data_IF_863325867177
#
_entry.id   IF_863325867177
#
_cell.length_a   1.000
_cell.length_b   1.000
_cell.length_c   1.000
_cell.angle_alpha   90.00
_cell.angle_beta   90.00
_cell.angle_gamma   90.00
#
_symmetry.space_group_name_H-M   'P 1'
#
loop_
_entity.id
_entity.type
_entity.pdbx_description
1 polymer ?
#
# COMPACT_ATOMS: atom_id res chain seq x y z
N UNK A 1 18.95 2.37 8.15
CA UNK A 1 19.47 3.50 8.43
C UNK A 1 19.61 4.59 8.35
N UNK A 2 20.08 5.89 8.97
CA UNK A 2 20.79 7.40 8.39
C UNK A 2 19.87 7.60 7.02
N UNK A 3 20.04 8.81 5.96
CA UNK A 3 20.06 10.25 6.66
C UNK A 3 19.42 11.22 6.24
N UNK A 4 19.30 11.68 7.23
CA UNK A 4 18.26 13.41 7.03
C UNK A 4 18.65 14.23 5.82
N UNK A 5 17.10 14.56 4.80
CA UNK A 5 17.33 15.55 4.13
C UNK A 5 15.64 15.06 3.36
N UNK A 6 14.48 15.21 3.81
CA UNK A 6 13.54 15.05 2.95
C UNK A 6 11.82 15.63 4.00
N UNK A 7 12.60 16.24 4.88
CA UNK A 7 11.55 17.43 5.23
C UNK A 7 10.13 17.09 6.08
N UNK A 8 10.19 15.89 6.30
CA UNK A 8 8.24 15.92 6.94
C UNK A 8 8.33 14.54 8.22
N UNK A 9 9.72 14.07 8.79
CA UNK A 9 9.99 13.33 9.91
C UNK A 9 10.50 12.21 9.29
N UNK A 10 10.29 11.08 10.16
CA UNK A 10 10.55 9.28 9.88
C UNK A 10 9.80 8.54 10.42
N UNK A 11 9.35 7.30 10.49
CA UNK A 11 8.69 6.25 10.97
C UNK A 11 10.00 5.00 11.27
N UNK A 12 10.22 4.75 12.54
CA UNK A 12 11.21 3.54 12.68
C UNK A 12 10.03 2.41 13.18
N UNK A 13 11.11 1.85 12.06
CA UNK A 13 10.83 0.17 11.89
C UNK A 13 11.86 -1.23 12.14
N UNK A 14 11.12 -1.98 12.89
CA UNK A 14 12.50 -3.02 13.27
C UNK A 14 12.46 -4.14 12.48
N UNK A 15 11.24 -3.85 11.45
CA UNK A 15 11.05 -5.28 10.12
C UNK A 15 11.19 -5.17 9.07
N UNK A 16 10.92 -3.73 8.46
CA UNK A 16 11.12 -3.39 7.11
C UNK A 16 12.40 -3.59 6.29
N UNK A 17 12.63 -3.96 5.10
CA UNK A 17 13.75 -4.03 4.15
C UNK A 17 14.36 -2.43 3.98
N UNK A 18 15.36 -2.38 3.66
CA UNK A 18 16.27 -0.90 3.37
C UNK A 18 15.47 -0.22 2.75
N UNK A 19 14.86 -0.89 1.37
CA UNK A 19 13.83 0.28 0.34
C UNK A 19 12.61 0.38 0.88
N UNK A 20 12.11 0.40 2.02
CA UNK A 20 10.78 0.91 3.34
C UNK A 20 11.06 2.54 2.81
N UNK A 21 9.69 2.69 2.83
CA UNK A 21 9.09 3.85 2.96
C UNK A 21 7.97 4.63 3.30
N UNK A 22 7.43 5.44 4.12
CA UNK A 22 6.40 5.82 4.91
C UNK A 22 5.63 6.25 4.00
N UNK A 23 4.25 5.97 3.68
CA UNK A 23 3.18 6.36 3.43
C UNK A 23 2.10 6.88 3.85
N UNK A 24 1.29 8.73 3.86
CA UNK A 24 0.20 8.85 4.44
C UNK A 24 -0.87 8.52 3.93
N UNK A 25 -1.65 7.56 4.31
CA UNK A 25 -3.37 7.09 4.06
C UNK A 25 -4.00 8.35 3.94
N UNK A 26 -4.95 8.50 2.99
CA UNK A 26 -5.66 9.74 2.65
C UNK A 26 -7.30 8.85 2.08
N UNK A 27 -8.42 9.44 2.63
CA UNK A 27 -9.53 9.00 2.66
C UNK A 27 -10.19 7.81 3.66
N UNK A 28 -11.52 7.41 3.49
CA UNK A 28 -11.81 6.71 4.38
C UNK A 28 -11.46 4.90 4.19
N UNK A 29 -11.20 4.38 3.11
CA UNK A 29 -11.75 2.99 2.06
C UNK A 29 -11.11 1.90 3.06
N UNK A 30 -9.97 2.46 3.68
CA UNK A 30 -9.34 1.50 4.59
C UNK A 30 -9.52 1.69 6.11
N UNK A 31 -10.76 2.64 6.36
CA UNK A 31 -11.40 2.50 7.83
C UNK A 31 -11.93 1.40 8.40
N UNK A 32 -11.77 0.45 9.13
CA UNK A 32 -10.82 0.87 10.56
C UNK A 32 -9.77 0.80 10.44
N UNK A 33 -8.80 0.04 9.46
CA UNK A 33 -8.01 -0.47 9.71
C UNK A 33 -6.65 0.58 9.86
N UNK A 34 -6.74 1.23 8.61
CA UNK A 34 -6.07 2.31 8.59
C UNK A 34 -6.70 3.87 8.31
N UNK A 35 -6.35 4.62 9.13
CA UNK A 35 -7.57 6.06 9.11
C UNK A 35 -6.72 7.00 7.95
N UNK A 36 -7.51 7.79 8.07
CA UNK A 36 -7.06 9.21 7.20
C UNK A 36 -6.13 9.86 8.38
N UNK A 37 -5.36 10.65 7.11
CA UNK A 37 -4.02 10.66 7.96
C UNK A 37 -2.99 10.19 8.89
N UNK A 38 -3.06 8.59 8.81
CA UNK A 38 -1.82 8.03 9.70
C UNK A 38 -1.04 7.55 8.02
N UNK A 39 0.06 7.24 8.89
CA UNK A 39 1.38 6.76 8.15
C UNK A 39 1.45 5.34 8.15
N UNK A 40 1.16 4.75 6.69
CA UNK A 40 2.37 3.68 7.01
C UNK A 40 3.85 3.30 6.62
N UNK A 41 4.17 2.22 6.47
CA UNK A 41 6.07 1.23 6.37
C UNK A 41 5.09 0.48 5.24
N UNK A 42 6.00 0.54 3.92
CA UNK A 42 5.58 0.04 2.71
C UNK A 42 6.85 -0.77 2.92
N UNK A 43 6.97 -1.97 2.65
CA UNK A 43 8.18 -2.67 2.38
C UNK A 43 7.93 -3.63 1.16
N UNK A 44 8.79 -2.79 -0.22
CA UNK A 44 8.72 -2.88 -1.37
C UNK A 44 9.45 -4.82 -1.95
N UNK A 45 10.03 -5.26 -0.84
CA UNK A 45 10.96 -6.42 -1.11
C UNK A 45 10.32 -7.12 -0.58
N UNK A 46 9.40 -6.81 0.43
CA UNK A 46 8.41 -8.00 0.86
C UNK A 46 7.59 -9.32 -0.15
N UNK A 47 7.55 -10.36 0.29
CA UNK A 47 6.10 -10.95 -0.49
C UNK A 47 4.68 -10.58 -0.38
N UNK A 48 4.34 -11.02 -1.38
CA UNK A 48 2.73 -10.60 -1.91
C UNK A 48 1.99 -11.76 -0.89
N UNK A 49 1.26 -11.60 0.06
CA UNK A 49 0.48 -12.44 0.77
C UNK A 49 -0.87 -11.91 0.46
N UNK A 50 -1.39 -12.86 0.25
CA UNK A 50 -3.52 -12.60 0.27
C UNK A 50 -3.55 -12.21 1.73
N UNK A 51 -4.42 -11.03 1.74
CA UNK A 51 -5.32 -10.53 2.79
C UNK A 51 -4.25 -9.34 3.66
N UNK A 52 -2.88 -9.22 3.13
CA UNK A 52 -2.38 -7.95 3.31
C UNK A 52 -2.44 -6.67 2.62
N UNK A 53 -2.01 -6.15 3.54
CA UNK A 53 -2.02 -4.41 2.79
C UNK A 53 -1.26 -4.38 1.75
N UNK A 54 -1.45 -3.99 0.64
CA UNK A 54 -0.37 -3.34 -0.34
C UNK A 54 -0.74 -1.89 -1.01
N UNK A 55 0.25 -1.48 -1.16
CA UNK A 55 0.04 -0.20 -2.40
C UNK A 55 -0.06 -0.46 -3.31
N UNK A 56 -0.37 0.25 -4.53
CA UNK A 56 -0.99 0.11 -5.65
C UNK A 56 -0.47 1.24 -6.57
N UNK A 57 0.38 1.48 -6.83
CA UNK A 57 0.47 2.99 -8.10
C UNK A 57 0.28 2.12 -9.47
N UNK A 58 -0.74 2.90 -10.18
CA UNK A 58 -1.05 2.75 -11.73
C UNK A 58 -0.24 3.36 -12.32
N UNK A 59 -0.04 2.94 -13.51
CA UNK A 59 0.74 3.78 -14.78
C UNK A 59 0.76 5.17 -14.40
N UNK A 60 -0.34 5.94 -14.72
CA UNK A 60 -1.17 6.61 -14.93
C UNK A 60 -0.62 7.82 -13.33
N UNK A 61 -0.21 7.29 -12.34
CA UNK A 61 0.42 7.75 -11.76
C UNK A 61 -0.29 7.91 -9.84
N UNK A 62 -1.60 7.15 -10.21
CA UNK A 62 -2.47 7.13 -8.81
C UNK A 62 -1.92 5.65 -7.92
N UNK A 63 -1.91 6.15 -7.15
CA UNK A 63 -1.60 5.05 -6.07
C UNK A 63 -2.94 4.75 -4.94
N UNK A 64 -2.77 3.77 -4.29
CA UNK A 64 -4.06 3.57 -3.59
C UNK A 64 -3.56 2.56 -2.43
N UNK A 65 -4.01 2.05 -1.41
CA UNK A 65 -3.71 1.10 -0.15
C UNK A 65 -5.22 0.06 -0.37
N UNK A 66 -4.61 -0.67 0.06
CA UNK A 66 -5.95 -1.66 -0.69
C UNK A 66 -5.50 -3.00 0.48
N UNK A 67 -6.49 -4.26 0.88
CA UNK A 67 -6.43 -5.15 0.95
C UNK A 67 -6.03 -6.55 -0.54
N UNK A 68 -4.82 -6.96 -0.28
CA UNK A 68 -4.75 -7.73 -1.84
C UNK A 68 -5.55 -9.09 -1.35
N UNK A 69 -5.89 -9.20 -2.45
CA UNK A 69 -7.11 -10.96 -2.74
C UNK A 69 -5.76 -11.69 -3.18
N UNK A 70 -5.29 -11.15 -4.51
CA UNK A 70 -4.59 -12.45 -4.94
C UNK A 70 -4.28 -12.06 -6.43
N UNK A 71 -3.37 -12.03 -7.78
CA UNK A 71 -3.42 -12.40 -9.31
C UNK A 71 -3.57 -13.38 -9.61
N UNK A 72 -4.94 -13.39 -10.30
CA UNK A 72 -5.24 -14.29 -11.30
C UNK A 72 -5.12 -14.21 -12.72
N UNK A 73 -4.75 -14.65 -13.54
CA UNK A 73 -4.96 -14.80 -15.22
C UNK A 73 -4.32 -13.37 -15.71
N UNK A 74 -3.41 -12.73 -14.77
CA UNK A 74 -3.25 -11.89 -15.43
C UNK A 74 -3.63 -10.52 -14.33
N UNK A 75 -4.54 -10.68 -13.15
CA UNK A 75 -5.53 -9.57 -13.32
C UNK A 75 -5.15 -9.72 -11.78
N UNK A 76 -5.45 -8.40 -11.03
CA UNK A 76 -5.09 -7.82 -9.42
C UNK A 76 -6.10 -7.60 -8.91
N UNK A 77 -6.67 -8.24 -8.36
CA UNK A 77 -7.57 -8.36 -7.09
C UNK A 77 -7.39 -7.34 -5.98
N UNK A 78 -8.49 -6.75 -5.33
CA UNK A 78 -7.67 -5.86 -4.30
C UNK A 78 -9.33 -5.61 -3.61
N UNK A 79 -9.11 -5.31 -2.64
CA UNK A 79 -10.76 -4.46 -1.42
C UNK A 79 -10.29 -3.53 -0.62
N UNK A 80 -11.17 -2.96 -0.45
CA UNK A 80 -11.48 -1.88 0.39
C UNK A 80 -11.96 -2.46 1.51
N UNK A 81 -11.00 -2.36 2.81
CA UNK A 81 -11.66 -2.78 3.83
C UNK A 81 -13.51 -2.27 4.84
N UNK A 82 -12.88 -0.44 3.91
CA UNK A 82 -14.52 0.04 4.30
C UNK A 82 -15.68 -0.15 2.95
N UNK A 83 -16.68 -0.83 3.44
CA UNK A 83 -17.64 -0.61 2.77
C UNK A 83 -17.57 -2.11 1.80
N UNK A 84 -16.07 -2.75 1.79
CA UNK A 84 -16.24 -4.16 0.54
C UNK A 84 -16.23 -4.19 -0.63
N UNK A 85 -15.82 -3.06 -1.31
CA UNK A 85 -16.07 -2.71 -2.88
C UNK A 85 -14.53 -3.29 -3.64
N UNK A 86 -14.54 -3.89 -4.48
CA UNK A 86 -13.53 -4.94 -4.94
C UNK A 86 -13.21 -3.79 -6.10
N UNK A 87 -11.67 -3.96 -6.18
CA UNK A 87 -11.19 -3.34 -7.72
C UNK A 87 -10.22 -4.37 -8.50
N UNK A 88 -10.64 -4.10 -9.86
CA UNK A 88 -9.34 -4.69 -11.07
C UNK A 88 -8.70 -4.29 -11.63
N UNK A 89 -7.36 -4.56 -11.30
CA UNK A 89 -6.27 -3.99 -12.92
C UNK A 89 -5.80 -4.68 -12.88
N UNK A 90 -5.63 -4.71 -14.38
CA UNK A 90 -4.72 -5.21 -15.44
C UNK A 90 -3.17 -5.26 -15.06
N UNK A 91 -2.71 -6.07 -14.81
CA UNK A 91 -1.26 -6.31 -14.31
C UNK A 91 -0.24 -5.44 -15.34
N UNK A 92 -0.67 -5.08 -16.33
CA UNK A 92 -0.50 -3.99 -17.17
C UNK A 92 -0.64 -2.61 -17.04
N UNK A 93 -1.30 -2.30 -16.17
CA UNK A 93 -1.65 -1.14 -15.64
C UNK A 93 -1.07 -0.85 -14.75
N UNK A 94 -0.30 -1.53 -14.38
CA UNK A 94 0.29 -1.55 -12.31
C UNK A 94 1.49 -0.83 -12.56
#
# INVERSE_FOLDING_TARGET
>A
GYEGNAGDGYVPTHSAGPRAYGIKGTGDSMFPAIRNGWYVVCDPDADLVPNEFVQVCLKDGRCTIKEFVGINGGVLSLLSVNGGERFFFEMDEV
#
